data_IF_559345307643
#
_entry.id   IF_559345307643
#
_cell.length_a   1.000
_cell.length_b   1.000
_cell.length_c   1.000
_cell.angle_alpha   90.00
_cell.angle_beta   90.00
_cell.angle_gamma   90.00
#
_symmetry.space_group_name_H-M   'P 1'
#
loop_
_entity.id
_entity.type
_entity.pdbx_description
1 polymer ?
#
# COMPACT_ATOMS: atom_id res chain seq x y z
N UNK A 1 -3.65 10.16 15.09
CA UNK A 1 -3.62 8.92 14.96
C UNK A 1 -4.14 8.33 13.29
N UNK A 2 -3.18 7.96 12.87
CA UNK A 2 -3.29 7.58 11.63
C UNK A 2 -4.60 7.10 11.10
N UNK A 3 -5.19 7.27 9.62
CA UNK A 3 -6.16 6.48 8.86
C UNK A 3 -5.71 5.10 8.31
N UNK A 4 -6.42 3.92 9.02
CA UNK A 4 -5.79 3.02 8.76
C UNK A 4 -6.83 2.51 7.29
N UNK A 5 -6.03 2.27 6.31
CA UNK A 5 -6.00 1.51 4.69
C UNK A 5 -5.66 0.04 4.46
N UNK A 6 -6.59 -0.40 3.69
CA UNK A 6 -6.11 -1.80 3.01
C UNK A 6 -5.97 -1.55 1.50
N UNK A 7 -4.99 -2.19 0.95
CA UNK A 7 -5.11 -1.64 -0.19
C UNK A 7 -5.53 -3.15 -1.02
N UNK A 8 -6.36 -3.32 -1.90
CA UNK A 8 -7.61 -4.07 -2.38
C UNK A 8 -7.04 -4.34 -3.56
N UNK A 9 -6.32 -5.08 -4.52
CA UNK A 9 -5.73 -5.03 -5.92
C UNK A 9 -4.11 -4.36 -5.77
N UNK A 10 -3.21 -4.93 -5.73
CA UNK A 10 -1.81 -4.60 -5.35
C UNK A 10 -0.93 -4.80 -6.78
N UNK A 11 -1.78 -4.51 -7.77
CA UNK A 11 -1.55 -3.96 -8.77
C UNK A 11 -0.26 -2.70 -9.76
N UNK A 12 -0.36 -2.16 -10.98
CA UNK A 12 0.48 -1.51 -11.14
C UNK A 12 0.04 0.35 -10.24
N UNK A 13 -1.24 0.33 -9.69
CA UNK A 13 -2.15 1.55 -9.23
C UNK A 13 -1.69 1.59 -7.87
N UNK A 14 -1.56 0.37 -7.28
CA UNK A 14 -1.53 -0.61 -5.75
C UNK A 14 -0.23 -0.10 -4.99
N UNK A 15 0.83 -0.22 -5.87
CA UNK A 15 2.09 -0.59 -5.76
C UNK A 15 2.74 1.26 -5.44
N UNK A 16 1.96 2.06 -6.91
CA UNK A 16 2.40 3.05 -6.59
C UNK A 16 1.84 4.24 -5.65
N UNK A 17 0.56 4.10 -5.40
CA UNK A 17 -0.21 4.13 -4.12
C UNK A 17 0.95 3.98 -2.88
N UNK A 18 1.25 3.24 -2.75
CA UNK A 18 1.85 2.67 -1.54
C UNK A 18 3.45 3.71 -1.41
N UNK A 19 4.03 3.12 -2.87
CA UNK A 19 5.18 3.98 -3.11
C UNK A 19 5.06 5.72 -2.60
N UNK A 20 4.10 6.28 -3.31
CA UNK A 20 3.92 7.76 -2.68
C UNK A 20 3.53 8.02 -1.31
N UNK A 21 2.89 7.35 -0.66
CA UNK A 21 2.34 7.33 0.74
C UNK A 21 4.07 7.62 1.13
N UNK A 22 4.99 6.60 0.96
CA UNK A 22 6.28 6.68 1.86
C UNK A 22 6.98 7.86 1.18
N UNK A 23 7.08 7.91 -0.32
CA UNK A 23 8.24 9.02 -0.83
C UNK A 23 7.39 10.57 -0.23
N UNK A 24 6.43 10.60 -0.10
CA UNK A 24 5.62 11.88 0.41
C UNK A 24 5.94 12.47 1.75
N UNK A 25 6.25 10.87 3.30
CA UNK A 25 6.15 11.05 4.29
C UNK A 25 5.01 11.09 5.05
N UNK A 26 4.02 10.30 4.39
CA UNK A 26 2.73 10.78 5.01
C UNK A 26 2.00 9.71 5.71
N UNK A 27 2.75 8.68 6.13
CA UNK A 27 2.90 7.32 7.22
C UNK A 27 2.04 7.76 8.33
N UNK A 28 2.20 9.07 9.01
CA UNK A 28 1.50 9.15 9.79
C UNK A 28 -0.12 10.02 10.16
N UNK A 29 0.07 10.32 8.61
CA UNK A 29 -1.28 10.56 8.41
C UNK A 29 -2.46 9.22 8.14
N UNK A 30 -1.90 8.40 7.01
CA UNK A 30 -2.35 7.36 7.02
C UNK A 30 -1.46 6.26 6.60
N UNK A 31 -2.15 5.00 7.34
CA UNK A 31 -1.41 3.70 7.37
C UNK A 31 -1.73 2.79 6.97
N UNK A 32 -1.14 2.30 6.00
CA UNK A 32 -1.57 0.72 4.96
C UNK A 32 -1.48 -0.27 6.09
N UNK A 33 -2.54 -1.05 6.40
CA UNK A 33 -2.42 -2.13 7.29
C UNK A 33 -2.55 -3.60 6.89
N UNK A 34 -3.11 -3.78 5.50
CA UNK A 34 -3.05 -4.92 4.57
C UNK A 34 -2.92 -4.52 3.21
N UNK A 35 -2.63 -5.47 2.61
CA UNK A 35 -2.68 -5.78 0.93
C UNK A 35 -3.51 -7.17 0.66
N UNK A 36 -4.35 -7.07 -0.37
CA UNK A 36 -4.77 -8.35 -0.81
C UNK A 36 -4.64 -7.78 -2.33
N UNK A 37 -3.83 -9.31 -3.33
CA UNK A 37 -3.34 -9.08 -4.50
C UNK A 37 -3.77 -10.63 -4.96
N UNK A 38 -3.52 -11.25 -6.06
CA UNK A 38 -4.11 -12.11 -6.65
C UNK A 38 -2.44 -13.35 -6.78
N UNK A 39 -1.61 -12.52 -6.83
CA UNK A 39 0.00 -12.72 -6.60
C UNK A 39 0.04 -13.19 -4.99
N UNK A 40 1.49 -14.21 -5.05
CA UNK A 40 2.05 -14.25 -3.87
C UNK A 40 3.07 -13.50 -3.08
N UNK A 41 3.31 -12.84 -2.42
CA UNK A 41 4.24 -12.15 -1.72
C UNK A 41 5.56 -11.52 -2.32
N UNK A 42 5.72 -13.00 -2.20
CA UNK A 42 7.17 -13.23 -3.27
C UNK A 42 7.45 -13.14 -4.19
N UNK A 43 6.48 -13.08 -5.44
CA UNK A 43 6.71 -13.08 -6.74
C UNK A 43 5.82 -11.21 -6.27
N UNK A 44 5.49 -10.47 -5.98
CA UNK A 44 5.01 -9.35 -5.73
C UNK A 44 5.92 -8.51 -6.25
N UNK A 45 6.88 -7.68 -6.92
CA UNK A 45 7.78 -7.35 -7.51
C UNK A 45 7.68 -5.92 -6.67
#
# INVERSE_FOLDING_TARGET
MPIKVAINGYGRIGRNILRALYEANRTDAIRIVAINDLGDAETNA
#
